data_IF_699042532120
#
_entry.id   IF_699042532120
#
_cell.length_a   1.000
_cell.length_b   1.000
_cell.length_c   1.000
_cell.angle_alpha   90.00
_cell.angle_beta   90.00
_cell.angle_gamma   90.00
#
_symmetry.space_group_name_H-M   'P 1'
#
loop_
_entity.id
_entity.type
_entity.pdbx_description
1 polymer ?
#
# COMPACT_ATOMS: atom_id res chain seq x y z
N UNK A 1 61.16 -41.09 -46.44
CA UNK A 1 61.01 -39.47 -46.88
C UNK A 1 59.56 -39.56 -47.57
N UNK A 2 58.19 -39.02 -47.05
CA UNK A 2 58.34 -38.52 -45.79
C UNK A 2 56.07 -39.24 -45.35
N UNK A 3 55.92 -39.47 -44.80
CA UNK A 3 54.28 -39.94 -44.56
C UNK A 3 53.72 -38.58 -44.50
N UNK A 4 52.59 -38.30 -45.56
CA UNK A 4 51.52 -36.97 -45.48
C UNK A 4 50.41 -37.32 -45.14
N UNK A 5 49.91 -37.69 -43.79
CA UNK A 5 48.24 -37.90 -43.34
C UNK A 5 47.79 -36.86 -43.63
N UNK A 6 46.55 -36.74 -44.13
CA UNK A 6 45.28 -35.69 -43.75
C UNK A 6 43.89 -36.84 -44.26
N UNK A 7 43.17 -36.71 -42.56
CA UNK A 7 42.06 -37.17 -42.57
C UNK A 7 40.26 -37.32 -43.52
N UNK A 8 39.41 -37.94 -43.56
CA UNK A 8 37.93 -37.85 -43.92
C UNK A 8 37.52 -36.95 -43.07
N UNK A 9 36.57 -36.22 -44.06
CA UNK A 9 35.82 -35.50 -43.89
C UNK A 9 34.05 -36.10 -42.73
N UNK A 10 34.70 -35.44 -41.57
CA UNK A 10 33.89 -35.50 -40.63
C UNK A 10 32.11 -34.51 -40.98
N UNK A 11 31.36 -34.91 -40.65
CA UNK A 11 29.68 -34.58 -40.87
C UNK A 11 29.85 -33.94 -39.68
N UNK A 12 29.38 -32.45 -39.66
CA UNK A 12 29.29 -31.88 -38.25
C UNK A 12 27.55 -31.43 -38.20
N UNK A 13 27.03 -32.28 -37.25
CA UNK A 13 26.01 -32.21 -36.84
C UNK A 13 25.37 -31.23 -36.66
N UNK A 14 24.73 -30.29 -37.01
CA UNK A 14 24.27 -28.92 -36.53
C UNK A 14 23.33 -29.14 -35.09
N UNK A 15 24.19 -28.59 -34.01
CA UNK A 15 23.27 -28.79 -32.61
C UNK A 15 22.02 -27.59 -32.95
N UNK A 16 21.32 -28.18 -33.30
CA UNK A 16 19.73 -27.11 -32.99
C UNK A 16 19.75 -27.02 -31.30
N UNK A 17 19.98 -25.56 -31.25
CA UNK A 17 19.98 -24.75 -30.12
C UNK A 17 18.69 -25.46 -29.51
N UNK A 18 18.46 -25.66 -28.48
CA UNK A 18 17.10 -25.63 -27.68
C UNK A 18 16.96 -23.99 -27.37
N UNK A 19 15.59 -23.81 -27.60
CA UNK A 19 15.22 -22.14 -27.38
C UNK A 19 15.17 -22.27 -25.90
N UNK A 20 16.24 -21.52 -25.36
CA UNK A 20 15.80 -20.86 -24.03
C UNK A 20 14.61 -20.82 -23.86
N UNK A 21 13.77 -21.33 -22.58
CA UNK A 21 12.79 -21.38 -22.65
C UNK A 21 12.26 -19.61 -22.16
N UNK A 22 11.12 -19.01 -22.43
CA UNK A 22 11.14 -17.74 -22.29
C UNK A 22 10.39 -17.64 -21.22
N UNK A 23 11.65 -17.70 -20.03
CA UNK A 23 10.85 -17.11 -18.47
C UNK A 23 10.11 -15.80 -18.73
N UNK A 24 9.19 -15.88 -18.41
CA UNK A 24 8.28 -14.46 -17.91
C UNK A 24 9.12 -13.58 -17.24
N UNK A 25 9.16 -12.28 -17.38
CA UNK A 25 10.07 -11.25 -16.62
C UNK A 25 9.43 -11.40 -15.23
N UNK A 26 8.32 -11.54 -14.96
CA UNK A 26 7.43 -11.93 -13.62
C UNK A 26 8.22 -13.20 -13.30
N UNK A 27 8.65 -13.99 -13.68
CA UNK A 27 9.78 -15.58 -13.22
C UNK A 27 11.27 -15.21 -12.77
N UNK A 28 11.64 -13.78 -13.70
CA UNK A 28 12.75 -13.14 -13.19
C UNK A 28 12.64 -12.34 -11.45
N UNK A 29 11.52 -11.68 -11.45
CA UNK A 29 11.20 -11.11 -10.20
C UNK A 29 11.51 -11.88 -9.15
N UNK A 30 10.66 -13.18 -9.62
CA UNK A 30 10.26 -14.62 -8.12
C UNK A 30 12.03 -14.86 -7.52
N UNK A 31 13.42 -14.80 -7.82
CA UNK A 31 14.00 -14.89 -7.43
C UNK A 31 14.66 -14.07 -6.28
N UNK A 32 13.71 -12.60 -6.76
CA UNK A 32 14.10 -11.75 -5.57
C UNK A 32 13.44 -12.27 -4.02
N UNK A 33 14.55 -12.24 -3.16
CA UNK A 33 13.73 -12.41 -1.53
C UNK A 33 14.27 -10.89 -0.84
N UNK A 34 13.14 -10.77 0.20
CA UNK A 34 13.81 -9.47 0.80
C UNK A 34 14.83 -9.37 1.70
N UNK A 35 15.89 -10.55 1.89
CA UNK A 35 17.19 -10.69 2.46
C UNK A 35 17.98 -10.03 1.65
N UNK A 36 17.88 -9.78 0.40
CA UNK A 36 18.97 -9.36 -1.02
C UNK A 36 18.85 -7.78 -1.11
N UNK A 37 17.52 -7.12 -0.45
CA UNK A 37 17.46 -5.55 -0.78
C UNK A 37 17.92 -4.70 0.21
N UNK A 38 17.55 -3.46 -0.33
CA UNK A 38 18.69 -2.38 0.56
C UNK A 38 17.64 -2.22 1.44
N UNK A 39 18.10 -2.50 2.64
CA UNK A 39 17.47 -2.21 3.85
C UNK A 39 16.70 -0.72 4.23
N UNK A 40 15.32 -0.37 4.45
CA UNK A 40 14.30 0.74 4.92
C UNK A 40 14.81 1.51 3.27
N UNK A 41 15.00 0.88 1.85
CA UNK A 41 14.26 1.15 0.60
C UNK A 41 12.88 1.60 0.68
N UNK A 42 12.71 2.09 -0.49
CA UNK A 42 10.98 2.66 -0.36
C UNK A 42 10.45 1.29 -1.23
N UNK A 43 10.80 -0.03 -2.03
CA UNK A 43 9.92 -0.69 -2.09
C UNK A 43 10.17 -1.51 -0.81
N UNK A 44 11.29 -1.88 -0.15
CA UNK A 44 11.20 -2.60 0.78
C UNK A 44 10.38 -2.40 1.59
N UNK A 45 10.05 -1.37 2.22
CA UNK A 45 9.69 -0.06 3.20
C UNK A 45 7.87 -0.88 2.97
N UNK A 46 7.58 -0.07 1.25
CA UNK A 46 6.20 -0.18 0.99
C UNK A 46 5.71 -1.80 1.28
N UNK A 47 6.43 -2.54 1.16
CA UNK A 47 6.19 -3.93 1.16
C UNK A 47 5.82 -4.70 2.39
N UNK A 48 6.37 -4.50 3.64
CA UNK A 48 6.35 -4.15 5.11
C UNK A 48 5.08 -3.58 4.88
N UNK A 49 4.58 -2.21 5.13
CA UNK A 49 3.65 -1.35 5.40
C UNK A 49 2.50 -2.75 5.15
N UNK A 50 2.24 -3.06 3.42
CA UNK A 50 1.00 -3.97 2.71
C UNK A 50 1.08 -4.92 3.46
N UNK A 51 2.41 -5.59 4.02
CA UNK A 51 2.00 -7.23 4.28
C UNK A 51 2.39 -7.39 6.20
N UNK A 52 2.05 -6.15 6.76
CA UNK A 52 1.77 -5.52 8.01
C UNK A 52 0.05 -5.18 7.92
N UNK A 53 -0.38 -4.71 6.92
CA UNK A 53 -1.73 -4.55 7.01
C UNK A 53 -2.35 -5.50 6.95
N UNK A 54 -1.91 -6.14 5.87
CA UNK A 54 -2.64 -7.58 5.88
C UNK A 54 -2.85 -8.52 6.83
N UNK A 55 -1.59 -8.77 7.55
CA UNK A 55 -1.40 -9.26 8.73
C UNK A 55 -2.47 -9.17 10.24
N UNK A 56 -2.53 -7.97 10.31
CA UNK A 56 -3.48 -7.45 11.24
C UNK A 56 -5.05 -7.92 10.72
N UNK A 57 -5.34 -8.18 10.02
CA UNK A 57 -6.53 -8.86 9.67
C UNK A 57 -6.38 -10.72 9.17
N UNK A 58 -5.22 -11.33 9.54
CA UNK A 58 -5.06 -12.42 9.18
C UNK A 58 -4.96 -12.88 7.90
N UNK A 59 -4.59 -11.71 6.76
CA UNK A 59 -5.27 -11.70 5.46
C UNK A 59 -3.85 -12.09 4.67
N UNK A 60 -3.55 -12.34 3.37
CA UNK A 60 -2.54 -12.45 2.33
C UNK A 60 -1.24 -12.99 2.85
N UNK A 61 -0.30 -13.88 1.88
CA UNK A 61 0.85 -13.95 1.92
C UNK A 61 2.27 -13.62 3.02
N UNK A 62 2.94 -14.74 2.59
CA UNK A 62 4.25 -14.26 3.46
C UNK A 62 4.59 -12.74 2.73
N UNK A 63 5.99 -11.98 3.87
CA UNK A 63 6.42 -11.14 3.91
C UNK A 63 7.16 -11.17 2.16
N UNK A 64 7.83 -12.21 1.84
CA UNK A 64 8.71 -12.10 0.37
C UNK A 64 7.43 -12.50 -0.56
N UNK A 65 6.50 -13.35 -0.70
CA UNK A 65 5.68 -12.59 -1.63
C UNK A 65 4.63 -11.75 -1.76
N UNK A 66 4.52 -10.93 -0.38
CA UNK A 66 4.29 -9.52 -0.42
C UNK A 66 5.46 -8.88 -1.01
N UNK A 67 6.35 -8.67 -1.02
CA UNK A 67 7.88 -8.11 -1.92
C UNK A 67 7.49 -8.61 -3.31
N UNK A 68 7.41 -9.62 -3.26
CA UNK A 68 7.13 -9.98 -4.78
C UNK A 68 6.07 -9.23 -5.90
N UNK A 69 5.30 -9.68 -5.14
CA UNK A 69 3.82 -8.92 -5.83
C UNK A 69 4.00 -7.22 -6.03
N UNK A 70 4.26 -6.51 -4.75
CA UNK A 70 4.52 -5.12 -4.73
C UNK A 70 5.39 -4.73 -5.58
N UNK A 71 6.81 -5.73 -6.07
CA UNK A 71 7.58 -5.35 -7.12
C UNK A 71 7.27 -5.05 -8.36
N UNK A 72 6.40 -6.30 -8.63
CA UNK A 72 5.69 -6.59 -9.64
C UNK A 72 5.08 -4.92 -10.20
N UNK A 73 3.79 -5.19 -9.12
CA UNK A 73 2.97 -3.90 -9.38
C UNK A 73 3.69 -2.99 -9.42
N UNK A 74 4.49 -1.96 -9.02
CA UNK A 74 5.22 -0.80 -8.75
C UNK A 74 5.92 -0.64 -9.58
N UNK A 75 6.63 -1.52 -10.24
CA UNK A 75 7.44 -1.65 -11.54
C UNK A 75 6.38 -2.09 -12.62
N UNK A 76 5.36 -1.96 -13.24
CA UNK A 76 4.41 -1.96 -14.29
C UNK A 76 4.68 -3.96 -14.74
N UNK A 77 4.93 -4.70 -13.89
CA UNK A 77 5.73 -5.71 -14.80
C UNK A 77 4.34 -6.94 -14.96
N UNK A 78 4.43 -7.42 -15.94
CA UNK A 78 2.97 -8.67 -15.83
C UNK A 78 2.96 -9.60 -14.77
N UNK A 79 1.91 -9.48 -14.35
CA UNK A 79 1.11 -10.48 -12.91
C UNK A 79 0.34 -10.79 -13.74
N UNK A 80 -0.03 -11.95 -13.27
CA UNK A 80 -1.32 -13.09 -13.83
C UNK A 80 -2.13 -12.70 -12.64
N UNK A 81 -3.43 -12.36 -12.92
CA UNK A 81 -4.88 -12.37 -11.81
C UNK A 81 -4.91 -13.12 -11.21
N UNK A 82 -5.03 -14.80 -11.85
CA UNK A 82 -4.78 -16.05 -10.99
C UNK A 82 -3.86 -16.89 -11.30
N UNK A 83 -3.45 -17.60 -9.96
CA UNK A 83 -2.01 -18.74 -10.23
C UNK A 83 -2.22 -19.98 -10.64
N UNK A 84 -1.51 -20.18 -10.80
CA UNK A 84 -1.59 -22.03 -11.71
C UNK A 84 -0.97 -22.70 -10.68
N UNK A 85 -1.42 -23.67 -10.18
CA UNK A 85 -0.54 -24.83 -9.70
C UNK A 85 0.95 -25.58 -10.04
N UNK A 86 1.98 -25.35 -9.32
CA UNK A 86 2.79 -25.46 -9.44
C UNK A 86 3.89 -24.04 -9.73
N UNK A 87 3.01 -23.29 -9.95
CA UNK A 87 3.49 -21.85 -9.91
C UNK A 87 4.46 -21.52 -8.41
N UNK A 88 5.95 -21.47 -8.85
CA UNK A 88 6.57 -20.27 -6.98
C UNK A 88 5.99 -19.63 -6.22
N UNK A 89 4.97 -18.87 -6.59
CA UNK A 89 4.21 -18.10 -5.55
C UNK A 89 3.04 -18.59 -5.04
N UNK A 90 2.51 -19.77 -6.08
CA UNK A 90 1.10 -20.38 -5.40
C UNK A 90 1.71 -21.45 -4.35
N UNK A 91 2.96 -22.07 -4.26
CA UNK A 91 3.36 -22.99 -3.50
C UNK A 91 3.69 -22.36 -2.54
N UNK A 92 4.67 -20.98 -2.31
CA UNK A 92 5.30 -20.43 -1.09
C UNK A 92 3.54 -19.76 -0.39
N UNK A 93 3.17 -19.38 -1.01
CA UNK A 93 1.08 -19.24 -0.28
C UNK A 93 0.68 -20.30 0.10
N UNK A 94 1.13 -21.54 -0.49
CA UNK A 94 0.18 -22.68 0.07
C UNK A 94 1.59 -23.15 1.47
N UNK A 95 2.72 -23.04 2.01
CA UNK A 95 3.90 -23.24 2.65
C UNK A 95 3.28 -22.15 3.87
N UNK A 96 3.02 -21.04 3.77
CA UNK A 96 2.55 -19.76 4.22
C UNK A 96 1.53 -20.16 5.14
N UNK A 97 0.09 -21.20 4.97
CA UNK A 97 -1.08 -21.20 4.96
C UNK A 97 -0.83 -22.42 5.57
N UNK A 98 -0.23 -23.24 5.48
CA UNK A 98 0.20 -24.63 6.75
C UNK A 98 0.88 -24.40 7.43
N UNK A 99 2.05 -23.25 8.00
CA UNK A 99 2.64 -22.54 8.96
C UNK A 99 1.58 -22.16 9.86
N UNK A 100 0.48 -20.79 9.54
CA UNK A 100 -0.81 -20.22 9.77
C UNK A 100 -1.80 -21.48 10.54
N UNK A 101 -1.63 -22.65 10.09
CA UNK A 101 -2.88 -23.58 10.22
C UNK A 101 -3.48 -23.66 9.32
N UNK A 102 -3.84 -22.62 8.32
CA UNK A 102 -5.34 -22.42 7.53
C UNK A 102 -5.10 -23.25 6.58
N UNK A 103 -6.49 -23.53 6.04
CA UNK A 103 -6.68 -24.96 5.04
C UNK A 103 -6.08 -24.09 3.40
N UNK A 104 -5.66 -25.42 2.99
CA UNK A 104 -4.61 -25.32 1.59
C UNK A 104 -5.61 -25.52 0.54
N UNK A 105 -7.03 -25.01 0.75
CA UNK A 105 -7.53 -25.00 -0.82
C UNK A 105 -6.99 -23.83 -1.51
N UNK A 106 -7.20 -24.56 -3.02
CA UNK A 106 -6.72 -23.58 -4.01
C UNK A 106 -7.54 -22.01 -3.81
N UNK A 107 -9.03 -21.85 -3.46
CA UNK A 107 -9.85 -20.85 -2.82
C UNK A 107 -9.36 -20.23 -1.63
N UNK A 108 -8.64 -20.70 -0.67
CA UNK A 108 -7.39 -19.92 0.36
C UNK A 108 -6.17 -19.24 0.08
N UNK A 109 -5.69 -19.90 -1.16
CA UNK A 109 -4.30 -19.47 -1.50
C UNK A 109 -4.63 -18.65 -2.58
N UNK A 110 -5.66 -18.65 -3.87
CA UNK A 110 -6.17 -17.38 -4.26
C UNK A 110 -6.68 -16.10 -4.28
N UNK A 111 -7.43 -16.38 -2.71
CA UNK A 111 -7.82 -15.13 -1.97
C UNK A 111 -6.79 -14.78 -1.22
N UNK A 112 -5.78 -15.13 -0.21
CA UNK A 112 -4.14 -14.54 0.35
C UNK A 112 -3.61 -13.80 -0.72
N UNK A 113 -3.60 -13.91 -2.27
CA UNK A 113 -2.93 -13.63 -3.71
C UNK A 113 -3.67 -12.68 -3.85
N UNK A 114 -4.95 -12.40 -4.01
CA UNK A 114 -5.79 -11.75 -4.37
C UNK A 114 -5.36 -10.35 -3.26
N UNK A 115 -6.01 -10.83 -2.28
CA UNK A 115 -6.11 -9.33 -1.18
C UNK A 115 -4.36 -8.92 -1.00
N UNK A 116 -3.72 -9.63 -1.39
CA UNK A 116 -1.73 -9.08 -1.00
C UNK A 116 -1.46 -8.22 -2.53
N UNK A 117 -1.99 -8.77 -3.85
CA UNK A 117 -2.05 -7.99 -5.06
C UNK A 117 -3.16 -6.78 -4.95
N UNK A 118 -4.65 -6.89 -4.54
CA UNK A 118 -5.49 -5.60 -4.65
C UNK A 118 -4.70 -4.35 -3.72
N UNK A 119 -4.19 -4.95 -2.40
CA UNK A 119 -3.73 -3.83 -1.52
C UNK A 119 -2.53 -3.00 -2.29
N UNK A 120 -1.82 -3.99 -2.76
CA UNK A 120 -0.49 -3.35 -3.55
C UNK A 120 -1.25 -2.50 -4.50
N UNK A 121 -2.18 -2.78 -5.50
CA UNK A 121 -2.54 -1.96 -6.61
C UNK A 121 -3.19 -0.84 -6.04
N UNK A 122 -4.32 -0.66 -4.96
CA UNK A 122 -4.37 0.31 -4.52
C UNK A 122 -3.92 1.25 -3.52
N UNK A 123 -2.51 0.53 -3.30
CA UNK A 123 -1.45 1.57 -2.71
C UNK A 123 -0.74 2.34 -3.92
N UNK A 124 -0.76 1.54 -4.90
CA UNK A 124 0.02 2.37 -5.80
C UNK A 124 -0.81 3.09 -6.63
N UNK A 125 -2.20 3.16 -6.71
CA UNK A 125 -3.04 4.08 -7.06
C UNK A 125 -3.00 5.50 -6.18
N UNK A 126 -2.96 5.05 -5.26
CA UNK A 126 -3.19 6.34 -3.97
C UNK A 126 -1.62 6.80 -4.34
N UNK A 127 -0.57 6.15 -4.25
CA UNK A 127 0.56 6.96 -4.05
C UNK A 127 1.15 7.80 -5.23
N UNK A 128 0.48 6.96 -6.57
CA UNK A 128 0.64 7.73 -7.71
C UNK A 128 0.03 9.18 -7.87
N UNK A 129 -0.98 8.74 -7.31
CA UNK A 129 -2.29 9.67 -7.44
C UNK A 129 -2.02 11.39 -6.45
N UNK A 130 -2.46 10.98 -5.32
CA UNK A 130 -1.74 11.89 -4.44
C UNK A 130 -0.62 12.20 -3.94
N UNK A 131 0.92 11.24 -4.14
CA UNK A 131 1.99 11.96 -3.72
C UNK A 131 2.69 12.75 -4.99
N UNK A 132 2.56 11.41 -6.14
CA UNK A 132 3.62 12.03 -7.31
C UNK A 132 2.89 13.08 -7.84
N UNK A 133 1.70 12.60 -8.34
CA UNK A 133 0.99 13.99 -9.35
C UNK A 133 0.20 14.99 -8.36
N UNK A 134 0.45 15.34 -6.80
CA UNK A 134 -0.07 15.65 -6.07
C UNK A 134 -1.50 16.26 -6.12
N UNK A 135 -2.49 15.12 -6.60
CA UNK A 135 -3.63 15.41 -7.04
C UNK A 135 -4.38 15.66 -5.56
N UNK A 136 -5.72 16.39 -5.49
CA UNK A 136 -6.39 16.56 -4.15
C UNK A 136 -7.24 15.37 -4.10
N UNK A 137 -7.70 14.59 -2.87
CA UNK A 137 -8.33 13.62 -2.59
C UNK A 137 -10.13 14.13 -2.82
N UNK A 138 -10.91 13.64 -3.64
CA UNK A 138 -11.88 13.56 -4.07
C UNK A 138 -12.30 12.13 -3.70
N UNK A 139 -13.99 12.23 -3.70
CA UNK A 139 -15.17 11.52 -3.26
C UNK A 139 -14.69 10.43 -4.30
N UNK A 140 -14.43 10.34 -5.90
CA UNK A 140 -14.13 9.50 -6.76
C UNK A 140 -12.84 8.60 -6.10
N UNK A 141 -11.85 9.30 -5.41
CA UNK A 141 -10.30 8.92 -4.91
C UNK A 141 -10.65 7.86 -4.01
N UNK A 142 -11.29 8.10 -3.13
CA UNK A 142 -12.10 7.30 -1.96
C UNK A 142 -12.52 5.75 -2.73
N UNK A 143 -13.84 6.01 -3.48
CA UNK A 143 -14.65 4.63 -4.04
C UNK A 143 -13.40 4.03 -5.05
N UNK A 144 -12.57 4.23 -5.52
CA UNK A 144 -11.55 3.97 -7.00
C UNK A 144 -10.75 3.25 -6.14
N UNK A 145 -10.18 3.64 -5.02
CA UNK A 145 -9.28 3.22 -3.93
C UNK A 145 -10.04 1.75 -3.77
N UNK A 146 -11.23 2.32 -2.65
CA UNK A 146 -12.01 1.05 -2.60
C UNK A 146 -12.07 -0.14 -3.31
N UNK A 147 -12.69 0.32 -4.31
CA UNK A 147 -12.75 -0.71 -5.53
C UNK A 147 -11.93 -1.28 -6.10
N UNK A 148 -10.65 -0.76 -5.89
CA UNK A 148 -8.76 -1.68 -5.89
C UNK A 148 -9.02 -2.94 -4.95
N UNK A 149 -9.35 -2.25 -4.12
CA UNK A 149 -8.79 -2.91 -2.76
C UNK A 149 -9.80 -4.09 -2.86
N UNK A 150 -10.77 -4.43 -2.89
CA UNK A 150 -12.07 -5.04 -2.92
C UNK A 150 -12.25 -5.64 -4.03
N UNK A 151 -11.21 -5.11 -5.18
CA UNK A 151 -11.41 -6.19 -6.36
C UNK A 151 -11.35 -7.60 -6.28
N UNK A 152 -12.86 -8.33 -6.24
CA UNK A 152 -12.56 -10.04 -6.67
C UNK A 152 -12.27 -10.85 -5.68
N UNK A 153 -12.92 -10.34 -4.10
CA UNK A 153 -13.19 -10.48 -3.02
C UNK A 153 -13.77 -11.25 -3.00
N UNK A 154 -14.49 -12.22 -2.94
CA UNK A 154 -16.00 -13.29 -2.79
C UNK A 154 -16.29 -12.80 -1.94
N UNK A 155 -17.48 -11.55 -2.72
CA UNK A 155 -18.75 -11.21 -1.67
C UNK A 155 -19.58 -12.35 -0.37
N UNK A 156 -18.98 -11.97 0.82
CA UNK A 156 -19.65 -12.42 2.19
C UNK A 156 -20.98 -13.07 1.74
N UNK A 157 -21.31 -14.46 2.01
CA UNK A 157 -22.31 -14.81 1.73
C UNK A 157 -23.71 -14.18 2.62
N UNK A 158 -23.08 -13.45 3.35
CA UNK A 158 -24.23 -12.32 3.93
C UNK A 158 -24.72 -10.98 3.50
N UNK A 159 -23.88 -11.27 2.18
CA UNK A 159 -23.73 -9.56 1.43
C UNK A 159 -23.85 -9.68 0.22
N UNK A 160 -24.29 -10.08 -0.51
CA UNK A 160 -24.13 -10.80 -2.13
C UNK A 160 -24.40 -9.26 -3.36
N UNK A 161 -24.56 -8.49 -2.53
CA UNK A 161 -25.12 -6.75 -3.24
C UNK A 161 -24.71 -5.65 -2.53
N UNK A 162 -23.37 -5.39 -2.23
CA UNK A 162 -22.32 -4.34 -1.41
C UNK A 162 -21.86 -3.87 -2.60
N UNK A 163 -21.74 -3.61 -3.46
CA UNK A 163 -20.92 -3.17 -4.78
C UNK A 163 -19.02 -1.96 -4.14
N UNK A 164 -17.90 -3.33 -4.66
CA UNK A 164 -17.07 -2.43 -4.84
C UNK A 164 -16.80 -0.57 -4.63
N UNK A 165 -16.40 -0.17 -3.85
CA UNK A 165 -16.54 1.34 -4.18
C UNK A 165 -17.68 2.53 -4.10
N UNK A 166 -18.77 1.63 -3.50
CA UNK A 166 -20.05 2.91 -3.10
C UNK A 166 -20.19 2.75 -1.32
N UNK A 167 -20.43 4.03 -1.09
CA UNK A 167 -20.60 3.86 0.56
C UNK A 167 -21.99 2.63 1.19
N UNK A 168 -21.92 2.46 1.65
CA UNK A 168 -22.24 1.25 2.82
C UNK A 168 -24.30 1.82 2.25
N UNK A 169 -25.59 1.19 2.36
CA UNK A 169 -26.89 1.62 2.11
C UNK A 169 -27.39 1.11 3.20
N UNK A 170 -26.76 0.17 4.09
CA UNK A 170 -27.73 -0.42 4.66
C UNK A 170 -26.95 -0.80 5.97
N UNK A 171 -27.11 -1.21 7.33
CA UNK A 171 -26.68 -1.03 8.58
C UNK A 171 -26.38 -2.32 9.14
N UNK A 172 -25.63 -3.51 8.66
CA UNK A 172 -25.51 -4.58 8.98
C UNK A 172 -25.20 -4.90 10.68
N UNK A 173 -26.20 -5.07 11.26
CA UNK A 173 -25.79 -4.88 12.54
C UNK A 173 -25.61 -3.10 12.95
N UNK A 174 -26.07 -3.05 13.90
CA UNK A 174 -26.21 -1.46 14.40
C UNK A 174 -24.89 -1.30 15.62
N UNK A 175 -23.86 -1.63 14.60
CA UNK A 175 -22.44 -1.57 15.54
C UNK A 175 -22.92 0.25 16.00
N UNK A 176 -22.81 0.11 17.40
CA UNK A 176 -23.04 1.77 17.60
C UNK A 176 -21.57 2.58 17.19
N UNK A 177 -20.27 1.85 17.02
CA UNK A 177 -19.18 2.84 17.02
C UNK A 177 -19.37 3.37 15.50
N UNK A 178 -20.06 2.80 14.77
CA UNK A 178 -20.10 3.56 13.24
C UNK A 178 -21.36 4.64 13.08
N UNK A 179 -21.08 5.32 12.16
CA UNK A 179 -22.17 6.26 11.61
C UNK A 179 -23.08 5.97 10.86
N UNK A 180 -24.66 6.35 10.90
CA UNK A 180 -25.62 5.75 10.42
C UNK A 180 -25.38 6.06 8.93
N UNK A 181 -25.78 4.91 8.03
CA UNK A 181 -25.60 5.28 6.26
C UNK A 181 -26.39 6.31 5.88
N UNK A 182 -27.19 7.05 6.16
CA UNK A 182 -28.01 8.08 5.52
C UNK A 182 -26.96 9.48 5.72
N UNK A 183 -26.10 9.01 6.83
CA UNK A 183 -25.07 10.29 7.15
C UNK A 183 -23.67 10.15 6.69
N UNK A 184 -23.21 9.16 5.84
CA UNK A 184 -21.94 9.21 5.23
C UNK A 184 -21.56 10.07 4.52
N UNK A 185 -22.43 10.39 3.46
CA UNK A 185 -22.06 11.25 2.06
C UNK A 185 -21.57 12.59 2.56
N UNK A 186 -22.74 13.05 3.53
CA UNK A 186 -22.32 14.18 4.22
C UNK A 186 -21.00 14.22 5.03
N UNK A 187 -21.08 13.39 5.93
CA UNK A 187 -19.56 13.17 6.76
C UNK A 187 -18.48 12.87 5.94
N UNK A 188 -18.39 11.90 4.84
CA UNK A 188 -17.45 11.84 4.06
C UNK A 188 -17.09 13.26 2.90
N UNK A 189 -18.20 14.11 2.79
CA UNK A 189 -18.45 15.64 1.84
C UNK A 189 -17.35 16.31 2.82
N UNK A 190 -17.79 16.48 4.47
CA UNK A 190 -16.73 17.49 5.32
C UNK A 190 -15.73 16.94 5.61
N UNK A 191 -15.07 16.19 5.52
CA UNK A 191 -13.91 15.69 5.45
C UNK A 191 -12.88 15.43 4.47
N UNK A 192 -13.08 14.88 3.22
CA UNK A 192 -12.53 14.99 1.95
C UNK A 192 -12.29 16.65 1.93
N UNK A 193 -13.59 18.04 2.75
CA UNK A 193 -13.24 19.37 1.64
C UNK A 193 -12.43 19.90 2.68
N UNK A 194 -12.32 19.45 4.35
CA UNK A 194 -11.03 20.06 5.49
C UNK A 194 -9.69 19.36 5.06
N UNK A 195 -9.58 18.03 4.26
CA UNK A 195 -8.62 17.28 3.77
C UNK A 195 -7.48 18.00 2.57
N UNK A 196 -8.43 18.75 1.85
CA UNK A 196 -7.99 19.11 0.59
C UNK A 196 -7.47 20.38 1.14
N UNK A 197 -8.65 21.15 2.06
CA UNK A 197 -8.05 22.47 2.59
C UNK A 197 -6.53 22.58 3.39
N UNK A 198 -6.24 21.28 4.25
CA UNK A 198 -5.13 20.80 4.56
C UNK A 198 -4.36 20.66 3.83
N UNK A 199 -4.32 19.82 2.88
CA UNK A 199 -3.10 19.28 1.81
C UNK A 199 -2.96 20.94 0.75
N UNK A 200 -3.65 22.04 0.35
CA UNK A 200 -3.12 22.95 0.24
C UNK A 200 -2.59 24.09 1.12
N UNK A 201 -2.90 23.96 2.27
CA UNK A 201 -1.91 24.49 3.21
C UNK A 201 -0.43 24.17 2.91
N UNK A 202 -0.43 22.76 3.26
CA UNK A 202 0.91 22.04 2.89
C UNK A 202 1.82 22.19 1.69
N UNK A 203 1.30 22.61 0.41
CA UNK A 203 2.14 22.65 -0.97
C UNK A 203 1.88 24.38 -1.08
N UNK A 204 1.75 24.97 -0.11
CA UNK A 204 2.03 26.50 -0.34
C UNK A 204 2.80 26.87 0.83
N UNK A 205 3.15 26.25 1.82
CA UNK A 205 3.87 26.75 2.95
C UNK A 205 5.45 26.38 2.35
N UNK A 206 6.11 28.16 2.96
CA UNK A 206 7.46 27.87 2.39
C UNK A 206 7.90 27.42 3.55
N UNK A 207 9.32 26.94 2.38
CA UNK A 207 10.71 26.23 3.32
C UNK A 207 11.82 26.84 3.71
N UNK A 208 12.18 27.05 4.70
CA UNK A 208 12.57 25.63 5.51
C UNK A 208 11.78 25.30 7.18
N UNK A 209 10.72 24.48 6.92
CA UNK A 209 9.37 24.04 8.13
C UNK A 209 11.05 23.87 8.81
N UNK A 210 9.99 24.50 10.72
CA UNK A 210 10.78 23.94 11.88
C UNK A 210 10.59 22.67 11.58
N UNK A 211 11.98 21.68 11.97
CA UNK A 211 11.89 20.61 11.92
C UNK A 211 10.69 19.62 12.80
N UNK A 212 10.65 20.04 14.20
CA UNK A 212 10.38 18.84 15.43
C UNK A 212 8.54 19.59 15.13
N UNK A 213 8.36 20.50 16.21
CA UNK A 213 7.00 20.89 15.93
C UNK A 213 6.03 20.77 14.26
N UNK A 214 6.64 20.76 13.53
CA UNK A 214 5.83 20.33 11.75
C UNK A 214 5.51 18.97 11.66
N UNK A 215 6.63 18.05 12.46
CA UNK A 215 6.21 16.23 12.15
C UNK A 215 4.99 15.94 12.62
N UNK A 216 5.23 16.81 14.23
CA UNK A 216 4.19 16.24 14.99
C UNK A 216 3.05 16.51 14.55
N UNK A 217 3.03 17.67 14.19
CA UNK A 217 1.63 18.21 13.36
C UNK A 217 1.16 17.58 12.16
N UNK A 218 2.08 17.17 11.20
CA UNK A 218 1.61 16.66 10.20
C UNK A 218 1.00 15.39 10.43
N UNK A 219 1.82 14.51 11.37
CA UNK A 219 1.14 12.82 11.68
C UNK A 219 -0.12 13.15 12.43
N UNK A 220 -0.07 14.35 13.66
CA UNK A 220 -1.48 14.65 14.20
C UNK A 220 -2.39 14.74 13.13
N UNK A 221 -2.40 15.99 11.50
CA UNK A 221 -3.24 15.61 10.96
C UNK A 221 -3.76 14.51 10.00
N UNK A 222 -2.68 13.57 9.88
CA UNK A 222 -2.95 12.50 9.51
C UNK A 222 -3.46 11.34 10.62
N UNK A 223 -3.19 11.31 11.57
CA UNK A 223 -4.36 10.91 12.33
C UNK A 223 -5.68 11.07 12.73
N UNK A 224 -5.96 12.39 12.41
CA UNK A 224 -7.06 13.11 12.20
C UNK A 224 -8.11 12.97 11.46
N UNK A 225 -7.12 12.68 10.26
CA UNK A 225 -8.38 12.14 9.05
C UNK A 225 -8.84 10.62 9.19
N UNK A 226 -7.62 9.85 9.80
CA UNK A 226 -7.70 8.57 9.84
C UNK A 226 -9.08 7.87 10.77
N UNK A 227 -8.92 8.93 12.00
CA UNK A 227 -9.63 9.09 13.09
C UNK A 227 -11.14 8.71 12.90
N UNK A 228 -11.54 9.84 12.05
CA UNK A 228 -12.35 10.19 11.24
C UNK A 228 -12.98 9.33 10.50
N UNK A 229 -12.43 9.14 8.91
CA UNK A 229 -12.30 7.97 8.54
C UNK A 229 -12.95 6.63 8.85
N UNK A 230 -12.07 6.11 10.22
CA UNK A 230 -12.53 4.86 11.14
C UNK A 230 -14.36 4.88 11.74
N UNK A 231 -14.24 6.09 11.96
CA UNK A 231 -15.78 6.58 12.74
C UNK A 231 -17.04 6.31 12.04
N UNK A 232 -16.69 7.13 10.64
CA UNK A 232 -17.50 7.30 9.26
C UNK A 232 -18.02 5.49 8.97
N UNK A 233 -16.68 4.77 8.79
CA UNK A 233 -16.71 3.41 8.15
C UNK A 233 -17.70 3.33 6.81
N UNK A 234 -17.09 4.30 5.95
CA UNK A 234 -18.00 4.36 4.56
C UNK A 234 -18.46 3.11 3.90
N UNK A 235 -17.81 2.09 3.67
CA UNK A 235 -17.91 0.73 2.72
C UNK A 235 -18.18 -0.52 3.56
N UNK A 236 -18.70 -1.03 2.44
CA UNK A 236 -19.01 -2.69 3.51
C UNK A 236 -18.12 -3.36 3.95
N UNK A 237 -16.94 -3.57 3.03
CA UNK A 237 -15.83 -4.40 3.70
C UNK A 237 -14.64 -3.07 2.92
N UNK A 238 -13.12 -3.28 3.25
CA UNK A 238 -11.98 -2.90 3.32
C UNK A 238 -11.69 -1.50 4.34
N UNK A 239 -12.38 -1.29 5.02
CA UNK A 239 -12.54 0.28 5.98
C UNK A 239 -11.09 0.29 6.64
N UNK A 240 -10.84 -1.05 7.44
CA UNK A 240 -9.63 -1.27 7.80
C UNK A 240 -8.13 -1.08 7.20
N UNK A 241 -8.30 -1.65 6.05
CA UNK A 241 -7.16 -1.85 5.10
C UNK A 241 -7.14 -0.27 4.31
N UNK A 242 -8.09 -0.05 4.11
CA UNK A 242 -8.19 1.78 3.24
C UNK A 242 -7.60 2.53 4.17
N UNK A 243 -8.30 1.98 5.63
CA UNK A 243 -7.57 3.94 6.32
C UNK A 243 -5.76 3.65 6.01
N UNK A 244 -5.28 2.38 6.46
CA UNK A 244 -4.01 2.76 6.62
C UNK A 244 -3.20 2.85 5.23
N UNK A 245 -3.74 2.31 4.23
CA UNK A 245 -3.31 3.50 3.00
C UNK A 245 -3.41 4.72 2.47
N UNK A 246 -4.64 4.97 3.88
CA UNK A 246 -4.81 6.22 3.57
C UNK A 246 -3.63 7.22 4.75
N UNK A 247 -3.42 6.96 5.42
CA UNK A 247 -2.11 7.08 6.83
C UNK A 247 -0.63 6.98 5.89
N UNK A 248 -0.81 6.16 4.99
CA UNK A 248 0.64 5.78 4.55
C UNK A 248 1.03 7.06 3.48
N UNK A 249 -0.02 7.10 2.65
CA UNK A 249 0.09 8.01 1.96
C UNK A 249 -0.04 9.68 2.35
N UNK A 250 -0.60 9.93 3.28
CA UNK A 250 -0.75 11.19 3.60
C UNK A 250 0.72 11.75 4.55
N UNK A 251 1.06 10.22 5.04
CA UNK A 251 2.66 10.52 5.23
C UNK A 251 3.66 10.83 4.52
N UNK A 252 3.57 9.76 3.75
CA UNK A 252 4.30 10.01 2.29
C UNK A 252 4.28 11.40 1.52
N UNK A 253 2.72 12.28 1.61
CA UNK A 253 2.87 13.28 0.65
C UNK A 253 3.19 14.34 1.82
N UNK A 254 3.30 14.22 3.31
CA UNK A 254 4.05 14.69 4.29
C UNK A 254 5.28 15.18 3.98
N UNK A 255 6.35 13.90 3.76
CA UNK A 255 7.34 14.13 3.02
C UNK A 255 7.99 12.75 4.79
N UNK A 256 7.04 12.47 5.28
CA UNK A 256 7.54 11.34 6.74
C UNK A 256 7.34 10.13 5.77
N UNK A 257 8.43 9.45 6.72
CA UNK A 257 8.15 7.68 6.68
C UNK A 257 6.77 7.22 6.18
N UNK A 258 6.45 5.70 5.83
CA UNK A 258 5.67 5.10 6.44
C UNK A 258 5.58 4.87 7.96
N UNK A 259 4.78 4.56 8.59
CA UNK A 259 4.17 4.25 10.03
C UNK A 259 4.13 2.60 8.92
N UNK A 260 5.11 1.53 9.58
CA UNK A 260 5.90 0.18 9.66
C UNK A 260 5.06 -0.37 10.63
N UNK A 261 4.44 -1.44 10.59
CA UNK A 261 3.65 -2.05 11.97
C UNK A 261 2.97 -3.42 11.26
N UNK A 262 2.60 -4.18 12.53
CA UNK A 262 1.65 -5.82 12.02
C UNK A 262 2.36 -6.91 11.73
N UNK A 263 4.07 -6.32 11.66
CA UNK A 263 5.01 -7.41 11.57
C UNK A 263 5.17 -8.65 12.36
N UNK A 264 4.88 -8.38 13.79
CA UNK A 264 4.62 -8.95 15.19
C UNK A 264 3.32 -9.04 15.55
N UNK A 265 2.94 -10.24 16.31
CA UNK A 265 2.12 -10.14 17.43
C UNK A 265 1.55 -9.20 18.49
N UNK A 266 2.82 -8.28 18.98
CA UNK A 266 2.97 -6.93 19.80
C UNK A 266 2.32 -5.68 19.44
N UNK A 267 2.73 -5.58 17.80
CA UNK A 267 2.10 -4.70 17.08
C UNK A 267 0.81 -4.79 16.74
N UNK A 268 0.25 -5.40 16.64
CA UNK A 268 -1.28 -5.86 16.21
C UNK A 268 -2.32 -5.64 17.10
N UNK A 269 -1.57 -6.18 17.99
CA UNK A 269 -2.06 -6.03 19.70
C UNK A 269 -2.09 -4.92 19.82
N UNK A 270 -1.08 -3.64 19.74
CA UNK A 270 -1.26 -2.09 20.07
C UNK A 270 -1.66 -1.38 18.97
N UNK A 271 -1.86 -1.90 17.88
CA UNK A 271 -2.63 -1.25 16.64
C UNK A 271 -4.15 -1.52 16.95
N UNK A 272 -4.67 -2.89 17.32
CA UNK A 272 -5.89 -2.77 17.95
C UNK A 272 -5.98 -2.08 18.74
N UNK A 273 -5.84 -1.85 20.14
CA UNK A 273 -5.60 -1.43 20.95
C UNK A 273 -6.08 0.57 20.50
N UNK A 274 -4.92 1.04 19.76
CA UNK A 274 -5.00 2.32 19.27
C UNK A 274 -5.96 2.88 18.70
N UNK A 275 -6.61 1.86 17.75
CA UNK A 275 -8.01 1.51 17.08
C UNK A 275 -9.46 1.65 17.59
N UNK A 276 -9.09 0.81 18.90
CA UNK A 276 -10.29 0.65 19.50
C UNK A 276 -10.18 2.04 20.70
N UNK A 277 -9.50 2.79 20.49
CA UNK A 277 -9.73 4.01 21.45
C UNK A 277 -10.60 5.01 20.56
N UNK A 278 -10.05 4.96 19.21
CA UNK A 278 -11.47 5.78 18.16
C UNK A 278 -12.37 5.80 18.69
N UNK A 279 -13.00 4.57 18.92
CA UNK A 279 -14.63 4.27 18.80
C UNK A 279 -14.99 4.84 20.74
N UNK A 280 -14.40 5.48 20.86
CA UNK A 280 -15.02 6.11 22.43
C UNK A 280 -15.11 7.58 22.33
N UNK A 281 -15.05 8.58 21.40
CA UNK A 281 -15.83 9.95 20.84
C UNK A 281 -17.41 10.33 20.43
N UNK A 282 -17.68 11.33 20.83
CA UNK A 282 -19.11 11.42 20.27
C UNK A 282 -19.30 11.71 18.71
N UNK A 283 -20.13 10.98 18.35
CA UNK A 283 -20.28 10.85 16.46
C UNK A 283 -21.06 12.84 16.33
N UNK A 284 -21.52 13.27 16.92
CA UNK A 284 -21.77 14.58 16.92
C UNK A 284 -21.26 15.67 15.61
N UNK A 285 -19.94 15.69 16.29
CA UNK A 285 -18.65 16.27 16.15
C UNK A 285 -18.41 15.70 14.34
N UNK A 286 -18.58 14.42 14.09
CA UNK A 286 -18.31 13.94 12.68
C UNK A 286 -19.21 14.65 11.49
N UNK A 287 -20.37 15.74 11.45
CA UNK A 287 -21.44 15.88 11.06
C UNK A 287 -21.18 17.53 10.46
N UNK A 288 -20.73 18.12 11.39
CA UNK A 288 -20.48 19.58 11.53
C UNK A 288 -19.21 20.09 10.56
N UNK A 289 -19.96 20.38 9.41
CA UNK A 289 -18.58 21.09 8.42
C UNK A 289 -18.50 22.30 8.56
N UNK A 290 -19.41 23.01 10.35
CA UNK A 290 -18.81 24.34 10.57
C UNK A 290 -18.69 24.49 12.00
N UNK A 291 -17.90 25.03 12.67
CA UNK A 291 -17.56 25.43 13.98
C UNK A 291 -17.14 24.77 14.83
N UNK A 292 -15.98 25.32 15.39
CA UNK A 292 -15.22 25.84 16.63
C UNK A 292 -14.64 24.30 17.76
N UNK A 293 -15.12 22.97 17.08
CA UNK A 293 -14.24 21.94 18.09
C UNK A 293 -13.42 21.35 17.30
N UNK A 294 -12.28 21.56 17.06
CA UNK A 294 -11.85 20.43 16.00
C UNK A 294 -11.36 19.38 16.34
N UNK A 295 -12.29 18.37 15.58
CA UNK A 295 -12.04 16.83 16.05
C UNK A 295 -10.81 16.51 16.32
N UNK A 296 -10.44 15.44 17.42
CA UNK A 296 -9.43 15.38 18.00
C UNK A 296 -8.88 13.93 17.41
N UNK A 297 -7.55 13.77 16.83
CA UNK A 297 -7.07 12.22 16.79
C UNK A 297 -7.34 11.61 18.14
N UNK A 298 -7.43 10.15 18.31
CA UNK A 298 -6.93 9.68 19.45
C UNK A 298 -5.79 9.84 20.34
N UNK A 299 -4.92 9.81 21.33
CA UNK A 299 -3.87 9.99 21.64
C UNK A 299 -3.35 8.99 21.61
N UNK A 300 -4.11 7.37 21.43
CA UNK A 300 -3.20 6.62 21.85
C UNK A 300 -2.61 6.19 20.16
N UNK A 301 -3.79 6.69 18.51
CA UNK A 301 -3.40 6.63 17.64
C UNK A 301 -2.10 7.55 17.55
N UNK A 302 -2.19 8.73 17.72
CA UNK A 302 -1.04 9.27 17.51
C UNK A 302 0.28 8.78 17.59
N UNK A 303 0.11 8.31 19.16
CA UNK A 303 1.34 8.09 20.17
C UNK A 303 1.87 6.93 19.17
N UNK A 304 1.08 5.70 18.31
CA UNK A 304 1.02 4.42 18.27
C UNK A 304 1.90 5.22 16.24
N UNK A 305 1.24 6.04 15.62
CA UNK A 305 1.69 6.07 14.31
C UNK A 305 2.99 7.00 14.55
N UNK A 306 3.63 8.01 15.91
CA UNK A 306 4.90 8.51 15.58
C UNK A 306 5.85 7.41 16.25
N UNK A 307 5.35 6.57 17.08
CA UNK A 307 6.81 5.64 16.88
C UNK A 307 7.12 4.63 16.04
N UNK A 308 6.41 4.50 15.28
CA UNK A 308 6.62 3.75 14.39
C UNK A 308 6.94 4.51 12.87
N UNK A 309 7.13 5.84 12.68
CA UNK A 309 7.22 6.57 11.67
C UNK A 309 8.52 6.86 12.15
N UNK A 310 9.00 7.52 13.12
CA UNK A 310 10.06 8.75 13.86
C UNK A 310 11.17 7.59 14.64
N UNK A 311 10.40 7.09 15.86
CA UNK A 311 11.17 6.32 16.93
C UNK A 311 11.97 5.03 16.36
N UNK A 312 11.94 4.15 15.29
CA UNK A 312 12.29 3.37 15.07
C UNK A 312 13.21 3.25 13.39
N UNK A 313 13.31 4.57 12.73
CA UNK A 313 13.77 4.39 11.70
C UNK A 313 15.67 5.14 12.20
N UNK A 314 16.33 3.97 12.38
CA UNK A 314 17.48 4.68 12.50
C UNK A 314 18.28 5.50 11.24
N UNK A 315 17.96 5.45 9.84
CA UNK A 315 18.04 6.04 9.19
C UNK A 315 17.16 5.09 7.89
N UNK A 316 16.43 5.91 6.83
CA UNK A 316 16.01 5.57 5.78
C UNK A 316 17.23 5.44 4.67
N UNK A 317 16.84 4.15 3.52
CA UNK A 317 17.56 4.33 2.25
C UNK A 317 17.78 5.64 1.62
N UNK A 318 19.01 5.77 1.31
CA UNK A 318 18.84 6.88 0.74
C UNK A 318 18.15 7.25 -1.16
N UNK A 319 17.32 6.13 -1.58
CA UNK A 319 16.36 6.40 -2.20
C UNK A 319 14.90 6.99 -1.79
N UNK A 320 14.62 6.50 -0.48
CA UNK A 320 13.27 7.10 0.35
C UNK A 320 13.93 8.33 0.66
N UNK A 321 15.11 8.87 1.32
CA UNK A 321 15.32 9.80 1.11
C UNK A 321 14.81 10.84 0.45
N UNK A 322 15.53 10.69 -0.60
CA UNK A 322 15.43 11.23 -1.48
C UNK A 322 13.85 11.68 -2.00
N UNK A 323 13.31 10.37 -2.38
CA UNK A 323 11.74 10.21 -2.30
C UNK A 323 11.43 11.34 -1.63
N UNK A 324 11.43 11.00 -0.08
CA UNK A 324 10.62 12.04 1.25
C UNK A 324 10.96 13.86 1.07
N UNK A 325 11.95 13.84 0.60
CA UNK A 325 12.44 15.22 0.32
C UNK A 325 11.63 15.55 -0.83
N UNK A 326 11.75 14.80 -1.99
CA UNK A 326 11.32 15.75 -3.58
C UNK A 326 9.50 15.70 -2.89
N UNK A 327 8.81 14.48 -2.30
CA UNK A 327 7.36 14.72 -1.59
C UNK A 327 6.95 15.56 -0.88
N UNK A 328 8.35 16.19 -0.15
CA UNK A 328 7.92 16.86 1.42
C UNK A 328 7.98 18.36 0.63
N UNK A 329 8.62 18.93 -0.74
CA UNK A 329 8.77 19.75 -1.22
C UNK A 329 7.85 20.27 -2.39
N UNK A 330 6.97 21.80 -2.06
CA UNK A 330 6.18 22.36 -2.79
C UNK A 330 7.18 22.02 -4.19
N UNK A 331 6.35 21.24 -5.53
CA UNK A 331 6.86 21.58 -6.83
C UNK A 331 6.77 22.89 -7.39
N UNK A 332 7.37 24.11 -6.92
CA UNK A 332 7.62 25.28 -7.61
C UNK A 332 8.13 24.98 -8.95
N UNK A 333 9.35 24.21 -9.24
CA UNK A 333 9.58 24.35 -9.96
C UNK A 333 9.47 22.47 -10.87
N UNK A 334 8.95 23.15 -12.35
CA UNK A 334 9.05 22.04 -13.35
C UNK A 334 10.30 21.10 -13.31
N UNK A 335 10.62 20.17 -12.81
CA UNK A 335 11.21 19.05 -13.49
C UNK A 335 11.52 19.06 -14.75
N UNK A 336 12.53 19.75 -15.60
CA UNK A 336 13.15 19.78 -16.84
C UNK A 336 13.39 18.46 -16.90
N UNK A 337 13.20 17.27 -17.35
CA UNK A 337 14.12 16.10 -17.84
C UNK A 337 15.21 16.76 -18.69
N UNK A 338 16.43 16.11 -18.25
CA UNK A 338 17.32 16.20 -18.94
C UNK A 338 17.35 15.58 -19.97
N UNK A 339 17.36 16.11 -21.53
CA UNK A 339 17.27 15.50 -22.80
C UNK A 339 18.29 14.68 -22.79
N UNK A 340 18.26 13.39 -23.33
CA UNK A 340 18.28 12.14 -23.32
C UNK A 340 19.64 12.50 -24.45
N UNK A 341 20.33 12.76 -23.66
CA UNK A 341 21.66 12.53 -24.86
C UNK A 341 22.41 11.51 -25.74
N UNK A 342 21.74 11.71 -27.17
CA UNK A 342 22.15 10.70 -28.03
C UNK A 342 24.29 10.69 -28.42
N UNK A 343 24.28 9.60 -27.41
CA UNK A 343 25.73 9.16 -27.41
C UNK A 343 26.08 8.88 -29.47
N UNK A 344 26.70 9.60 -30.01
CA UNK A 344 26.98 9.10 -31.39
C UNK A 344 28.09 8.59 -30.70
N UNK A 345 28.07 7.72 -31.83
CA UNK A 345 29.82 6.54 -31.28
C UNK A 345 30.35 7.38 -32.63
N UNK A 346 31.81 7.07 -31.72
CA UNK A 346 33.37 7.21 -32.59
C UNK A 346 34.07 6.54 -32.17
#
# INVERSE_FOLDING_TARGET
>A
MEANTTEPETYSFATTGVPRPFVSPFLESLSLSMGQVEPNSLMEVLSRTIYGSNMILGAGGSLDTTYRICHAVFNELPIPEELTKGDSVYEEITDHLEFLKIPRSYESVMKCYRETLQHAKAAKYLITRIVIHRQRFDEATFKEANRLLTYNDDPSPQEPWGGDGNYRQWGMTRDPRFLDPLQIPSAMLGMITELAMEMESLDTTPLPLKPEDDIQERIWKACRFCHRFILIHPFVDGNGRLYRLFLTTLLLRAGIPPAVYGLYIPDRMRHEQAEASCYTQDYQMLLNVADLVAFGPGEQLIKFVHEHTCCWWDSPGNYMRTFLHVTGQSTGQVLEYPAASKMHPR
#
